data_IF_209579053383
#
_entry.id   IF_209579053383
#
_cell.length_a   1.000
_cell.length_b   1.000
_cell.length_c   1.000
_cell.angle_alpha   90.00
_cell.angle_beta   90.00
_cell.angle_gamma   90.00
#
_symmetry.space_group_name_H-M   'P 1'
#
loop_
_entity.id
_entity.type
_entity.pdbx_description
1 polymer ?
#
# COMPACT_ATOMS: atom_id res chain seq x y z
N UNK A 1 5.54 5.93 -2.89
CA UNK A 1 3.66 5.18 -3.56
C UNK A 1 4.00 4.18 -3.08
N UNK A 2 2.87 3.24 -2.32
CA UNK A 2 2.85 1.90 -2.27
C UNK A 2 2.52 1.61 -3.66
N UNK A 3 3.55 -0.34 -3.83
CA UNK A 3 3.29 -0.57 -5.08
C UNK A 3 2.11 -1.30 -4.68
N UNK A 4 1.32 -2.07 -5.57
CA UNK A 4 0.43 -3.20 -5.79
C UNK A 4 0.95 -4.31 -6.38
N UNK A 5 0.81 -5.36 -5.41
CA UNK A 5 1.75 -6.60 -5.22
C UNK A 5 0.96 -7.68 -5.51
N UNK A 6 -0.63 -7.32 -5.38
CA UNK A 6 -1.47 -8.60 -5.43
C UNK A 6 -2.86 -8.01 -6.02
N UNK A 7 -3.00 -8.67 -7.09
CA UNK A 7 -4.37 -8.22 -7.35
C UNK A 7 -6.01 -8.24 -6.57
N UNK A 8 -7.14 -7.92 -7.07
CA UNK A 8 -8.27 -8.72 -6.00
C UNK A 8 -9.33 -7.22 -5.77
N UNK A 9 -10.27 -7.84 -4.82
CA UNK A 9 -11.03 -6.10 -3.94
C UNK A 9 -10.21 -6.18 -3.04
N UNK A 10 -9.82 -4.83 -2.76
CA UNK A 10 -9.48 -4.45 -1.01
C UNK A 10 -10.28 -4.30 -0.17
N UNK A 11 -10.41 -5.16 0.79
CA UNK A 11 -10.98 -5.25 2.08
C UNK A 11 -10.24 -4.67 3.02
N UNK A 12 -8.75 -4.84 3.53
CA UNK A 12 -8.71 -3.73 3.94
C UNK A 12 -7.33 -3.67 4.27
N UNK A 13 -6.44 -2.47 4.71
CA UNK A 13 -5.13 -2.55 5.21
C UNK A 13 -5.04 -2.83 6.50
N UNK A 14 -3.85 -3.75 6.98
CA UNK A 14 -3.76 -3.89 8.25
C UNK A 14 -2.07 -3.26 8.72
N UNK A 15 -2.14 -3.32 9.41
CA UNK A 15 -0.76 -2.96 10.01
C UNK A 15 -0.61 -0.92 10.27
N UNK A 16 -1.28 -0.24 9.87
CA UNK A 16 -1.73 1.03 9.44
C UNK A 16 -0.39 2.07 11.00
N UNK A 17 -1.23 1.36 12.42
CA UNK A 17 -0.37 1.88 13.40
C UNK A 17 0.80 1.89 13.63
N UNK A 18 1.15 0.54 13.04
CA UNK A 18 2.35 -0.02 13.09
C UNK A 18 3.71 0.57 12.67
N UNK A 19 2.58 1.08 11.19
CA UNK A 19 3.76 1.73 9.98
C UNK A 19 3.74 3.39 10.35
N UNK A 20 3.08 3.68 10.85
CA UNK A 20 3.02 5.40 11.43
C UNK A 20 3.99 5.59 12.66
N UNK A 21 4.30 4.22 13.54
CA UNK A 21 5.17 4.57 14.67
C UNK A 21 6.52 4.13 14.22
N UNK A 22 6.94 4.49 12.64
CA UNK A 22 7.87 4.28 12.30
C UNK A 22 8.63 5.20 12.58
N UNK A 23 10.05 5.27 13.13
CA UNK A 23 11.00 6.28 13.47
C UNK A 23 11.03 7.10 12.17
N UNK A 24 10.96 8.54 11.86
CA UNK A 24 10.60 9.35 10.38
C UNK A 24 9.86 9.39 9.88
N UNK A 25 8.68 8.44 10.16
CA UNK A 25 7.57 8.46 9.31
C UNK A 25 6.70 9.52 9.80
N UNK A 26 6.07 10.53 9.15
CA UNK A 26 5.36 11.30 9.12
C UNK A 26 3.81 11.02 9.12
N UNK A 27 3.35 10.27 8.10
CA UNK A 27 1.97 10.12 7.50
C UNK A 27 1.98 8.76 6.69
N UNK A 28 0.62 8.12 7.13
CA UNK A 28 0.60 7.12 6.21
C UNK A 28 -0.89 7.34 6.22
N UNK A 29 -1.27 7.34 4.34
CA UNK A 29 -2.47 8.16 3.61
C UNK A 29 -3.08 6.87 2.85
N UNK A 30 -3.86 6.46 2.86
CA UNK A 30 -4.55 5.17 2.07
C UNK A 30 -5.40 6.22 1.29
N UNK A 31 -5.59 5.72 -0.02
CA UNK A 31 -6.51 6.57 -0.81
C UNK A 31 -7.49 6.13 -1.84
N UNK A 32 -6.80 4.49 -1.89
CA UNK A 32 -8.21 3.83 -2.16
C UNK A 32 -9.11 3.20 -0.99
N UNK A 33 -10.09 3.37 -1.63
CA UNK A 33 -11.19 2.67 -0.63
C UNK A 33 -11.29 0.84 -0.71
N UNK A 34 -11.73 0.64 1.03
CA UNK A 34 -12.46 -0.69 0.57
C UNK A 34 -13.67 -1.49 -0.31
N UNK A 35 -13.47 -2.68 -1.30
CA UNK A 35 -14.30 -2.32 -2.28
C UNK A 35 -14.04 -1.87 -3.52
N UNK A 36 -12.92 -1.60 -4.06
CA UNK A 36 -12.27 -1.39 -5.26
C UNK A 36 -10.97 -1.98 -5.79
N UNK A 37 -11.11 -2.48 -6.84
CA UNK A 37 -10.47 -3.14 -7.44
C UNK A 37 -8.67 -2.98 -7.53
N UNK A 38 -7.85 -3.55 -7.11
CA UNK A 38 -6.49 -3.38 -6.97
C UNK A 38 -5.72 -4.00 -8.37
N UNK A 39 -5.49 -3.82 -9.29
CA UNK A 39 -4.36 -4.03 -10.82
C UNK A 39 -3.15 -3.79 -10.37
N UNK A 40 -2.12 -4.90 -10.22
CA UNK A 40 -0.72 -4.81 -10.21
C UNK A 40 -0.13 -4.15 -11.42
N UNK A 41 1.04 -3.29 -11.44
CA UNK A 41 1.76 -2.91 -12.70
C UNK A 41 2.15 -3.86 -13.67
N UNK A 42 1.79 -3.99 -15.01
CA UNK A 42 1.42 -2.93 -15.87
C UNK A 42 0.52 -2.36 -16.07
N UNK A 43 -0.38 -3.12 -15.76
CA UNK A 43 -1.95 -3.51 -16.16
C UNK A 43 -2.71 -2.18 -15.35
N UNK A 44 -2.44 -1.99 -14.01
CA UNK A 44 -3.11 -0.42 -13.18
C UNK A 44 -2.34 0.39 -13.27
N UNK A 45 -2.77 1.99 -13.00
CA UNK A 45 -2.29 2.85 -12.83
C UNK A 45 -2.46 3.72 -11.73
N UNK A 46 -3.10 3.21 -10.56
CA UNK A 46 -3.24 3.18 -9.59
C UNK A 46 -2.60 2.62 -8.16
N UNK A 47 -2.44 3.42 -7.05
CA UNK A 47 -1.99 3.18 -5.83
C UNK A 47 -2.74 3.11 -4.42
N UNK A 48 -2.32 2.46 -3.79
CA UNK A 48 -3.37 2.62 -2.89
C UNK A 48 -3.12 3.37 -1.64
N UNK A 49 -2.19 3.96 -1.60
CA UNK A 49 -1.97 4.97 -0.49
C UNK A 49 -0.35 5.55 -0.91
N UNK A 50 -0.41 5.83 -0.07
CA UNK A 50 1.02 6.93 0.32
C UNK A 50 2.22 6.48 1.72
N UNK A 51 3.30 6.31 1.66
CA UNK A 51 3.64 6.80 2.89
C UNK A 51 4.71 8.25 3.06
N UNK A 52 4.79 9.10 4.17
CA UNK A 52 5.78 10.34 3.82
C UNK A 52 6.44 9.73 5.03
N UNK A 53 7.84 10.29 4.46
CA UNK A 53 8.72 9.90 6.26
C UNK A 53 9.91 11.59 5.79
N UNK A 54 10.02 11.60 6.66
CA UNK A 54 11.14 12.99 6.69
C UNK A 54 12.36 12.49 7.63
N UNK A 55 13.59 12.92 7.24
CA UNK A 55 15.15 12.17 8.21
C UNK A 55 16.20 13.25 7.05
N UNK A 56 17.28 13.52 7.71
CA UNK A 56 18.23 14.59 7.63
C UNK A 56 19.20 13.99 6.42
N UNK A 57 18.95 12.59 6.09
CA UNK A 57 19.98 11.53 4.99
C UNK A 57 18.84 11.11 3.70
N UNK A 58 19.07 10.71 3.05
CA UNK A 58 18.19 9.98 1.78
C UNK A 58 17.92 8.54 2.14
N UNK A 59 19.35 8.29 2.91
CA UNK A 59 19.22 6.76 3.51
C UNK A 59 18.21 6.75 4.73
N UNK A 60 18.21 7.43 5.74
CA UNK A 60 17.17 7.56 6.41
C UNK A 60 15.74 7.59 6.29
N UNK A 61 15.11 8.17 5.27
CA UNK A 61 14.34 8.40 4.57
C UNK A 61 13.59 7.35 3.65
N UNK A 62 14.90 6.62 2.81
CA UNK A 62 14.69 5.19 2.38
C UNK A 62 14.29 4.11 3.12
N UNK A 63 15.10 4.38 4.24
CA UNK A 63 14.98 3.31 5.61
C UNK A 63 13.60 3.34 6.10
N UNK A 64 12.89 4.60 6.51
CA UNK A 64 11.93 4.66 7.26
C UNK A 64 11.00 4.23 6.28
N UNK A 65 10.54 4.50 4.93
CA UNK A 65 9.87 4.29 3.75
C UNK A 65 9.37 2.47 3.60
N UNK A 66 10.66 2.30 3.68
CA UNK A 66 11.04 0.36 3.40
C UNK A 66 10.08 0.06 4.45
N UNK A 67 10.64 -0.02 5.96
CA UNK A 67 10.22 -0.15 7.44
C UNK A 67 8.78 0.04 7.41
N UNK A 68 7.84 1.03 6.81
CA UNK A 68 6.47 1.34 7.18
C UNK A 68 5.74 0.53 6.29
N UNK A 69 6.59 0.34 4.63
CA UNK A 69 5.56 0.19 3.87
C UNK A 69 5.70 -1.48 4.25
N UNK A 70 6.95 -2.33 4.89
CA UNK A 70 6.95 -3.78 5.24
C UNK A 70 5.99 -4.18 6.71
N UNK A 71 5.43 -3.28 7.24
CA UNK A 71 4.38 -3.16 8.49
C UNK A 71 2.79 -3.27 7.92
N UNK A 72 2.74 -2.93 6.53
CA UNK A 72 1.30 -2.75 5.96
C UNK A 72 1.15 -4.11 5.18
N UNK A 73 -0.07 -4.56 5.36
CA UNK A 73 -0.81 -5.56 4.62
C UNK A 73 -1.64 -5.18 3.62
N UNK A 74 -1.95 -5.19 2.60
CA UNK A 74 -3.17 -5.23 1.35
C UNK A 74 -3.81 -6.47 2.07
N UNK A 75 -5.03 -6.39 2.39
CA UNK A 75 -5.82 -7.70 2.35
C UNK A 75 -6.40 -7.62 1.60
N UNK A 76 -6.21 -8.29 0.03
CA UNK A 76 -6.95 -8.50 -1.12
C UNK A 76 -8.39 -9.97 -1.31
N UNK A 77 -9.25 -10.01 -1.64
CA UNK A 77 -10.26 -10.44 -1.89
C UNK A 77 -10.24 -11.36 -3.49
N UNK A 78 -10.31 -12.30 -3.78
CA UNK A 78 -10.23 -12.70 -4.95
C UNK A 78 -11.39 -12.27 -5.82
N UNK A 79 -11.00 -11.78 -7.44
CA UNK A 79 -11.93 -11.68 -8.61
C UNK A 79 -11.60 -12.79 -9.08
N UNK A 80 -13.31 -13.31 -9.53
CA UNK A 80 -13.64 -13.62 -10.48
C UNK A 80 -14.32 -13.77 -11.64
N UNK A 81 -13.75 -13.79 -12.72
CA UNK A 81 -14.49 -13.41 -13.82
C UNK A 81 -14.77 -14.32 -14.54
N UNK A 82 -16.15 -14.01 -15.00
CA UNK A 82 -16.62 -15.48 -15.17
C UNK A 82 -17.24 -14.77 -16.84
N UNK A 83 -16.24 -15.46 -18.27
CA UNK A 83 -16.34 -15.36 -19.51
C UNK A 83 -18.01 -16.15 -19.28
N UNK A 84 -18.85 -15.34 -20.37
CA UNK A 84 -19.41 -16.23 -20.94
C UNK A 84 -19.19 -16.35 -22.40
N UNK A 85 -19.27 -17.74 -22.53
CA UNK A 85 -19.04 -18.51 -23.84
C UNK A 85 -20.24 -18.12 -25.00
#
# INVERSE_FOLDING_TARGET
>A
MMPITEAGILKRVEGLSAARQVKNVEKVDIIIREGHELIPLPEGNQYPGYVFAKGSTTQEVVTALRAAYARLKLVVAPVFNINPA
#
